data_IF_544675807896
#
_entry.id   IF_544675807896
#
_cell.length_a   1.000
_cell.length_b   1.000
_cell.length_c   1.000
_cell.angle_alpha   90.00
_cell.angle_beta   90.00
_cell.angle_gamma   90.00
#
_symmetry.space_group_name_H-M   'P 1'
#
loop_
_entity.id
_entity.type
_entity.pdbx_description
1 polymer ?
#
# COMPACT_ATOMS: atom_id res chain seq x y z
N UNK A 1 52.87 -39.51 11.89
CA UNK A 1 52.30 -39.18 12.79
C UNK A 1 52.07 -37.69 13.83
N UNK A 2 51.78 -36.68 13.38
CA UNK A 2 52.19 -35.37 13.55
C UNK A 2 51.28 -34.27 13.33
N UNK A 3 50.46 -34.46 12.58
CA UNK A 3 49.75 -33.85 11.65
C UNK A 3 47.95 -33.85 11.51
N UNK A 4 47.92 -34.75 12.54
CA UNK A 4 46.12 -34.96 12.77
C UNK A 4 45.56 -34.84 13.95
N UNK A 5 46.66 -33.89 14.83
CA UNK A 5 46.67 -32.91 16.36
C UNK A 5 45.93 -31.89 16.06
N UNK A 6 46.69 -31.33 15.49
CA UNK A 6 46.75 -30.05 14.97
C UNK A 6 45.05 -29.26 14.70
N UNK A 7 44.54 -30.35 14.27
CA UNK A 7 42.50 -30.04 13.99
C UNK A 7 41.82 -30.05 14.79
N UNK A 8 42.09 -30.54 16.17
CA UNK A 8 41.14 -30.49 17.11
C UNK A 8 40.53 -29.69 18.31
N UNK A 9 41.57 -28.41 17.53
CA UNK A 9 41.47 -27.17 18.61
C UNK A 9 40.63 -26.26 18.16
N UNK A 10 40.64 -26.41 16.73
CA UNK A 10 39.78 -25.18 16.52
C UNK A 10 38.03 -25.74 16.06
N UNK A 11 37.71 -27.15 16.32
CA UNK A 11 36.10 -27.17 16.60
C UNK A 11 36.10 -26.87 18.05
N UNK A 12 36.80 -27.24 19.43
CA UNK A 12 36.28 -27.57 21.14
C UNK A 12 36.32 -25.49 20.92
N UNK A 13 36.79 -24.71 20.28
CA UNK A 13 36.91 -23.44 20.44
C UNK A 13 35.19 -22.91 19.44
N UNK A 14 34.97 -23.19 18.84
CA UNK A 14 33.73 -23.37 17.82
C UNK A 14 32.42 -23.54 19.00
N UNK A 15 32.40 -24.48 19.12
CA UNK A 15 31.91 -25.35 20.60
C UNK A 15 31.57 -24.61 21.59
N UNK A 16 32.85 -24.24 22.03
CA UNK A 16 32.59 -23.25 23.18
C UNK A 16 32.22 -21.99 23.12
N UNK A 17 32.31 -21.31 22.29
CA UNK A 17 31.83 -19.93 21.85
C UNK A 17 30.10 -20.04 21.93
N UNK A 18 29.80 -20.94 20.92
CA UNK A 18 28.53 -21.43 20.90
C UNK A 18 27.62 -21.44 22.08
N UNK A 19 28.36 -22.54 23.27
CA UNK A 19 27.59 -22.55 24.18
C UNK A 19 28.00 -21.84 25.35
N UNK A 20 28.69 -20.81 25.10
CA UNK A 20 29.03 -19.95 26.30
C UNK A 20 27.91 -18.60 25.60
N UNK A 21 27.81 -18.41 24.57
CA UNK A 21 26.86 -17.80 23.96
C UNK A 21 25.65 -17.64 24.45
N UNK A 22 24.84 -19.31 24.79
CA UNK A 22 23.69 -19.74 24.64
C UNK A 22 23.25 -19.64 26.10
N UNK A 23 24.46 -19.65 27.12
CA UNK A 23 24.42 -19.97 28.33
C UNK A 23 24.74 -18.78 29.55
N UNK A 24 25.16 -18.04 28.89
CA UNK A 24 24.84 -15.76 29.51
C UNK A 24 24.31 -15.21 29.35
N UNK A 25 22.96 -15.91 28.25
CA UNK A 25 21.90 -15.29 28.03
C UNK A 25 21.11 -15.55 29.56
N UNK A 26 21.20 -16.68 30.39
CA UNK A 26 20.71 -16.90 31.20
C UNK A 26 20.78 -16.31 33.00
N UNK A 27 21.65 -15.33 32.87
CA UNK A 27 21.76 -14.48 34.81
C UNK A 27 22.16 -13.40 34.62
N UNK A 28 21.81 -12.51 33.34
CA UNK A 28 21.89 -10.89 33.26
C UNK A 28 20.71 -10.60 32.21
N UNK A 29 19.60 -10.87 32.16
CA UNK A 29 18.76 -9.90 31.34
C UNK A 29 18.59 -8.78 32.42
N UNK A 30 19.40 -7.13 31.21
CA UNK A 30 19.47 -6.33 31.82
C UNK A 30 18.30 -5.35 32.56
N UNK A 31 18.51 -4.63 33.37
CA UNK A 31 17.03 -3.93 33.89
C UNK A 31 15.81 -3.29 32.94
N UNK A 32 16.37 -3.28 31.46
CA UNK A 32 15.44 -2.66 30.40
C UNK A 32 14.43 -4.06 29.48
N UNK A 33 15.17 -5.54 30.38
CA UNK A 33 14.84 -6.59 29.86
C UNK A 33 13.88 -7.02 30.99
N UNK A 34 12.99 -6.56 31.97
CA UNK A 34 12.55 -6.94 32.89
C UNK A 34 10.93 -5.71 32.42
N UNK A 35 11.04 -5.02 31.49
CA UNK A 35 9.98 -4.19 31.29
C UNK A 35 9.32 -4.88 29.37
N UNK A 36 10.28 -6.00 28.85
CA UNK A 36 9.27 -6.68 27.62
C UNK A 36 7.87 -6.73 27.87
N UNK A 37 6.87 -5.67 26.90
CA UNK A 37 6.07 -5.89 27.35
C UNK A 37 5.26 -7.22 27.01
N UNK A 38 3.63 -7.65 27.88
CA UNK A 38 2.86 -8.97 27.98
C UNK A 38 2.97 -8.93 26.51
N UNK A 39 2.22 -7.81 25.83
CA UNK A 39 1.48 -8.22 24.20
C UNK A 39 1.97 -6.96 23.70
N UNK A 40 2.51 -7.58 22.08
CA UNK A 40 3.10 -6.67 21.10
C UNK A 40 2.23 -6.65 19.96
N UNK A 41 1.25 -5.86 19.70
CA UNK A 41 0.42 -5.51 18.54
C UNK A 41 1.27 -4.71 17.28
N UNK A 42 1.16 -5.47 16.02
CA UNK A 42 1.74 -5.48 15.03
C UNK A 42 0.69 -5.06 13.73
N UNK A 43 0.67 -3.85 13.47
CA UNK A 43 -0.23 -3.62 12.12
C UNK A 43 0.96 -3.26 10.84
N UNK A 44 1.04 -4.23 10.03
CA UNK A 44 1.49 -4.10 8.76
C UNK A 44 0.87 -3.63 7.68
N UNK A 45 1.02 -2.39 7.57
CA UNK A 45 0.32 -1.56 6.52
C UNK A 45 0.77 -1.54 4.99
N UNK A 46 0.01 -2.41 3.90
CA UNK A 46 0.27 -2.09 2.72
C UNK A 46 -1.02 -1.36 2.03
N UNK A 47 -0.31 -0.51 1.02
CA UNK A 47 -1.37 -0.02 -0.11
C UNK A 47 -2.71 -0.59 -0.25
N UNK A 48 -2.26 -1.88 -0.76
CA UNK A 48 -3.08 -2.67 -1.29
C UNK A 48 -3.52 -2.35 -2.34
N UNK A 49 -4.30 -3.59 -2.81
CA UNK A 49 -4.99 -3.06 -4.28
C UNK A 49 -5.75 -4.46 -4.61
N UNK A 50 -7.22 -4.37 -4.82
CA UNK A 50 -8.28 -5.39 -5.43
C UNK A 50 -7.86 -6.28 -6.55
N UNK A 51 -8.03 -7.74 -6.09
CA UNK A 51 -7.11 -8.55 -7.11
C UNK A 51 -8.12 -7.98 -8.45
N UNK A 52 -9.49 -7.94 -8.34
CA UNK A 52 -10.29 -7.83 -9.38
C UNK A 52 -11.29 -6.88 -9.24
N UNK A 53 -11.55 -5.74 -10.03
CA UNK A 53 -12.71 -5.33 -10.16
C UNK A 53 -14.12 -5.10 -10.27
N UNK A 54 -15.10 -4.77 -9.32
CA UNK A 54 -16.22 -4.88 -9.34
C UNK A 54 -17.07 -3.66 -8.47
N UNK A 55 -17.86 -3.97 -7.81
CA UNK A 55 -18.80 -2.62 -7.33
C UNK A 55 -18.52 -2.84 -5.69
N UNK A 56 -17.86 -3.85 -5.06
CA UNK A 56 -16.75 -3.48 -3.94
C UNK A 56 -16.05 -2.45 -3.55
N UNK A 57 -14.80 -2.96 -4.99
CA UNK A 57 -13.60 -2.23 -5.39
C UNK A 57 -14.17 -0.70 -5.78
N UNK A 58 -15.24 -0.28 -6.54
CA UNK A 58 -15.38 0.78 -6.32
C UNK A 58 -15.63 1.69 -5.28
N UNK A 59 -16.44 0.91 -4.25
CA UNK A 59 -16.78 1.48 -3.32
C UNK A 59 -15.13 1.87 -2.74
N UNK A 60 -14.32 1.22 -2.46
CA UNK A 60 -12.64 1.78 -2.10
C UNK A 60 -12.17 2.91 -3.30
N UNK A 61 -12.27 2.27 -4.37
CA UNK A 61 -11.93 3.95 -5.57
C UNK A 61 -12.78 5.16 -5.11
N UNK A 62 -13.79 5.10 -4.71
CA UNK A 62 -14.93 6.42 -3.97
C UNK A 62 -14.16 6.98 -3.20
N UNK A 63 -13.86 5.71 -1.67
CA UNK A 63 -13.17 6.01 -0.36
C UNK A 63 -11.63 7.19 -0.83
N UNK A 64 -11.30 6.45 -1.82
CA UNK A 64 -9.97 7.13 -1.73
C UNK A 64 -10.02 8.23 -2.65
N UNK A 65 -10.75 8.46 -3.83
CA UNK A 65 -11.08 9.97 -4.09
C UNK A 65 -11.58 10.59 -3.48
N UNK A 66 -12.84 10.26 -2.47
CA UNK A 66 -12.95 11.26 -1.42
C UNK A 66 -12.22 11.82 -0.37
N UNK A 67 -11.28 11.33 0.15
CA UNK A 67 -9.87 10.95 0.97
C UNK A 67 -9.25 12.21 0.06
N UNK A 68 -8.81 11.95 -1.25
CA UNK A 68 -7.91 12.77 -2.01
C UNK A 68 -8.66 14.32 -1.97
N UNK A 69 -10.24 14.58 -2.24
CA UNK A 69 -11.27 15.72 -1.73
C UNK A 69 -11.07 16.29 -1.03
N UNK A 70 -11.22 15.39 0.28
CA UNK A 70 -10.98 15.57 1.67
C UNK A 70 -9.77 16.27 2.37
N UNK A 71 -8.57 16.09 1.67
CA UNK A 71 -7.06 16.59 1.49
C UNK A 71 -7.35 17.94 1.27
N UNK A 72 -7.62 18.03 0.59
CA UNK A 72 -7.52 19.41 -0.55
C UNK A 72 -6.71 18.78 -1.77
N UNK A 73 -6.46 17.62 -2.03
CA UNK A 73 -5.46 17.37 -3.24
C UNK A 73 -5.89 17.46 -4.35
N UNK A 74 -7.53 17.38 -4.42
CA UNK A 74 -8.34 17.50 -5.61
C UNK A 74 -9.54 19.15 -5.22
N UNK A 75 -9.90 19.30 -6.09
CA UNK A 75 -10.82 20.37 -5.83
C UNK A 75 -12.58 20.30 -5.45
N UNK A 76 -12.58 20.67 -4.45
CA UNK A 76 -14.14 20.24 -3.77
C UNK A 76 -15.29 20.70 -4.75
N UNK A 77 -15.26 21.11 -5.51
CA UNK A 77 -16.31 21.76 -6.82
C UNK A 77 -16.65 20.34 -7.42
N UNK A 78 -15.98 19.73 -7.95
CA UNK A 78 -16.04 18.78 -8.51
C UNK A 78 -17.43 17.56 -7.74
N UNK A 79 -17.49 17.52 -5.86
CA UNK A 79 -18.54 17.23 -5.26
C UNK A 79 -19.91 17.71 -5.92
N UNK A 80 -19.86 18.68 -6.25
CA UNK A 80 -21.12 19.21 -6.83
C UNK A 80 -21.70 18.91 -8.40
N UNK A 81 -20.91 18.22 -9.04
CA UNK A 81 -21.15 18.17 -10.37
C UNK A 81 -22.18 16.47 -10.30
N UNK A 82 -23.07 16.26 -10.83
CA UNK A 82 -24.06 14.85 -11.20
C UNK A 82 -24.47 15.38 -12.28
N UNK A 83 -24.12 14.53 -13.44
CA UNK A 83 -24.94 14.09 -14.64
C UNK A 83 -25.46 12.87 -15.07
N UNK A 84 -25.29 12.38 -14.15
CA UNK A 84 -26.66 10.78 -14.26
C UNK A 84 -25.58 10.00 -13.78
N UNK A 85 -25.31 8.83 -15.10
CA UNK A 85 -24.34 8.09 -14.92
C UNK A 85 -23.53 7.51 -16.03
N UNK A 86 -22.39 7.69 -15.51
CA UNK A 86 -20.90 7.60 -16.38
C UNK A 86 -21.25 5.85 -17.06
N UNK A 87 -20.99 5.90 -18.58
CA UNK A 87 -21.03 5.11 -19.37
C UNK A 87 -19.16 4.86 -19.90
N UNK A 88 -18.70 4.07 -20.19
CA UNK A 88 -17.76 4.19 -21.05
C UNK A 88 -17.81 2.95 -22.15
N UNK A 89 -17.00 2.83 -23.28
CA UNK A 89 -17.33 1.77 -24.73
C UNK A 89 -16.13 0.87 -23.93
N UNK A 90 -16.12 -0.52 -23.38
CA UNK A 90 -15.11 -1.18 -23.30
C UNK A 90 -14.02 -1.36 -24.34
N UNK A 91 -14.85 -1.46 -25.72
CA UNK A 91 -13.78 -1.35 -26.73
C UNK A 91 -13.58 -0.64 -27.36
N UNK A 92 -13.64 0.67 -26.85
CA UNK A 92 -13.15 2.54 -27.47
C UNK A 92 -13.59 2.25 -29.06
N UNK A 93 -14.44 1.39 -29.83
CA UNK A 93 -14.61 1.13 -31.31
C UNK A 93 -15.31 2.36 -32.16
N UNK A 94 -14.49 3.58 -32.15
CA UNK A 94 -14.92 4.75 -32.69
C UNK A 94 -15.60 4.54 -34.11
N UNK A 95 -15.71 3.08 -34.68
CA UNK A 95 -16.49 2.91 -35.62
C UNK A 95 -17.18 2.24 -35.63
N UNK A 96 -18.04 1.70 -34.30
CA UNK A 96 -19.03 1.44 -34.12
C UNK A 96 -19.96 2.25 -33.93
N UNK A 97 -21.35 1.88 -34.75
CA UNK A 97 -22.35 3.19 -34.10
C UNK A 97 -22.82 3.06 -32.65
N UNK A 98 -23.31 3.95 -32.54
CA UNK A 98 -23.50 4.05 -30.70
C UNK A 98 -24.21 3.08 -30.44
N UNK A 99 -25.42 2.88 -30.53
CA UNK A 99 -26.35 1.17 -30.34
C UNK A 99 -25.67 -0.37 -30.87
N UNK A 100 -25.02 -0.30 -30.98
CA UNK A 100 -23.85 -1.44 -31.33
C UNK A 100 -22.56 -1.59 -30.23
N UNK A 101 -22.47 -0.27 -29.50
CA UNK A 101 -21.11 -0.60 -28.47
C UNK A 101 -21.24 -1.30 -27.27
N UNK A 102 -20.23 -1.41 -26.75
CA UNK A 102 -20.10 -2.68 -25.76
C UNK A 102 -20.03 -1.38 -24.44
N UNK A 103 -21.21 -1.05 -23.89
CA UNK A 103 -21.11 -0.10 -22.71
C UNK A 103 -21.50 -0.48 -21.33
N UNK A 104 -19.88 0.27 -20.48
CA UNK A 104 -20.11 -0.32 -19.39
C UNK A 104 -20.21 0.82 -17.96
N UNK A 105 -20.68 0.90 -16.93
CA UNK A 105 -20.59 1.32 -15.70
C UNK A 105 -20.09 1.21 -14.91
N UNK A 106 -19.22 2.21 -14.28
CA UNK A 106 -18.08 2.20 -13.21
C UNK A 106 -18.42 1.09 -11.68
N UNK A 107 -19.41 0.41 -11.80
CA UNK A 107 -19.34 -0.92 -11.17
C UNK A 107 -19.43 -2.20 -11.77
N UNK A 108 -19.11 -2.49 -13.74
CA UNK A 108 -18.86 -2.97 -14.40
C UNK A 108 -19.80 -3.34 -14.49
N UNK A 109 -21.07 -2.82 -14.77
CA UNK A 109 -22.02 -3.97 -15.29
C UNK A 109 -22.54 -3.03 -16.77
N UNK A 110 -22.55 -4.27 -17.38
CA UNK A 110 -23.08 -3.80 -19.31
C UNK A 110 -24.18 -3.21 -19.14
N UNK A 111 -24.26 -2.15 -20.09
CA UNK A 111 -25.29 -1.46 -20.80
C UNK A 111 -25.41 -1.62 -22.06
N UNK A 112 -27.17 -2.21 -22.52
CA UNK A 112 -27.11 -2.17 -24.10
C UNK A 112 -28.31 -1.27 -24.61
N UNK A 113 -28.68 -0.21 -23.23
CA UNK A 113 -29.91 0.60 -23.95
C UNK A 113 -29.61 1.64 -24.14
N UNK A 114 -29.87 3.02 -24.62
CA UNK A 114 -29.52 4.36 -24.95
C UNK A 114 -29.07 4.95 -24.04
N UNK A 115 -27.97 5.54 -24.39
CA UNK A 115 -26.81 7.20 -23.77
C UNK A 115 -26.56 7.67 -24.73
N UNK A 116 -26.51 9.00 -24.31
CA UNK A 116 -25.91 10.32 -24.86
C UNK A 116 -24.34 10.23 -24.93
N UNK A 117 -24.08 10.11 -26.23
CA UNK A 117 -22.31 10.45 -26.48
C UNK A 117 -22.26 12.07 -25.85
N UNK A 118 -21.11 12.04 -24.96
CA UNK A 118 -20.72 13.30 -24.24
C UNK A 118 -19.34 13.49 -25.00
N UNK A 119 -19.03 14.46 -25.99
CA UNK A 119 -17.58 14.43 -26.43
C UNK A 119 -16.92 15.06 -25.21
N UNK A 120 -15.30 14.31 -25.06
CA UNK A 120 -14.51 14.68 -23.74
C UNK A 120 -14.07 15.76 -23.61
N UNK A 121 -13.34 16.14 -22.71
CA UNK A 121 -12.66 17.25 -22.85
C UNK A 121 -11.26 17.55 -22.31
N UNK A 122 -9.94 17.36 -22.99
CA UNK A 122 -8.88 17.32 -22.80
C UNK A 122 -8.25 18.80 -22.25
N UNK A 123 -8.49 19.61 -22.01
CA UNK A 123 -7.90 20.59 -21.03
C UNK A 123 -8.78 19.89 -19.81
N UNK A 124 -9.72 19.44 -19.28
CA UNK A 124 -10.33 18.99 -18.58
C UNK A 124 -9.67 17.82 -17.92
N UNK A 125 -8.98 16.98 -18.36
CA UNK A 125 -8.87 15.52 -18.28
C UNK A 125 -9.78 14.52 -18.73
N UNK A 126 -10.63 14.77 -19.65
CA UNK A 126 -12.18 14.46 -19.13
C UNK A 126 -12.57 13.29 -20.20
N UNK A 127 -12.20 12.12 -20.09
CA UNK A 127 -12.42 11.17 -21.71
C UNK A 127 -13.76 11.66 -22.24
N UNK A 128 -13.98 11.24 -23.66
CA UNK A 128 -15.03 10.74 -24.13
C UNK A 128 -15.97 10.01 -23.14
N UNK A 129 -17.24 9.84 -23.24
CA UNK A 129 -18.04 8.82 -22.39
C UNK A 129 -19.67 8.55 -22.95
N UNK A 130 -20.31 7.96 -22.26
CA UNK A 130 -21.56 8.21 -22.60
C UNK A 130 -22.46 8.52 -21.73
N UNK A 131 -23.64 8.91 -21.46
CA UNK A 131 -24.47 9.48 -19.79
C UNK A 131 -25.62 8.62 -20.16
N UNK A 132 -26.44 8.69 -19.29
CA UNK A 132 -27.87 8.12 -19.19
C UNK A 132 -28.04 8.92 -17.75
N UNK A 133 -29.60 9.75 -18.38
CA UNK A 133 -29.99 10.58 -16.94
C UNK A 133 -30.02 10.20 -16.13
N UNK A 134 -30.93 8.67 -16.19
CA UNK A 134 -31.55 8.12 -15.32
C UNK A 134 -30.76 6.70 -14.69
N UNK A 135 -29.68 6.88 -13.94
CA UNK A 135 -29.27 5.52 -13.43
C UNK A 135 -28.61 5.55 -11.93
N UNK A 136 -27.57 4.42 -12.01
CA UNK A 136 -26.61 4.14 -10.56
C UNK A 136 -26.36 4.71 -9.89
N UNK A 137 -25.68 5.95 -10.76
CA UNK A 137 -24.58 6.98 -10.40
C UNK A 137 -25.54 8.21 -10.04
N UNK A 138 -27.03 8.33 -10.49
CA UNK A 138 -27.67 9.45 -10.25
C UNK A 138 -27.38 9.58 -8.59
N UNK A 139 -27.18 11.13 -8.47
CA UNK A 139 -27.64 11.03 -6.86
C UNK A 139 -26.34 11.11 -6.39
N UNK A 140 -24.59 10.64 -6.83
CA UNK A 140 -23.49 10.61 -6.82
C UNK A 140 -22.87 11.16 -7.55
N UNK A 141 -21.68 12.40 -6.80
CA UNK A 141 -20.72 12.59 -7.83
C UNK A 141 -20.05 12.01 -8.83
N UNK A 142 -20.10 13.00 -10.08
CA UNK A 142 -19.24 12.37 -11.27
C UNK A 142 -17.89 11.69 -11.57
N UNK A 143 -17.04 12.17 -10.43
CA UNK A 143 -15.62 11.92 -10.15
C UNK A 143 -14.89 11.31 -9.66
N UNK A 144 -16.27 9.91 -9.02
CA UNK A 144 -16.05 8.92 -8.44
C UNK A 144 -16.65 7.80 -9.91
N UNK A 145 -17.40 8.03 -9.84
CA UNK A 145 -18.34 6.99 -11.43
C UNK A 145 -16.51 7.59 -12.46
N UNK A 146 -16.03 8.27 -12.60
CA UNK A 146 -14.67 8.82 -13.86
C UNK A 146 -13.52 7.84 -12.83
N UNK A 147 -13.02 8.02 -11.68
CA UNK A 147 -12.11 7.44 -10.95
C UNK A 147 -12.31 5.41 -11.56
N UNK A 148 -13.55 4.96 -11.03
CA UNK A 148 -14.23 3.85 -11.45
C UNK A 148 -13.84 3.29 -12.35
N UNK A 149 -14.24 4.03 -13.37
CA UNK A 149 -13.93 3.60 -15.12
C UNK A 149 -12.61 3.57 -15.63
N UNK A 150 -12.11 4.46 -14.81
CA UNK A 150 -10.17 4.35 -15.22
C UNK A 150 -9.73 3.31 -14.25
N UNK A 151 -10.41 3.09 -13.13
CA UNK A 151 -9.29 1.85 -12.38
C UNK A 151 -10.38 1.03 -13.51
N UNK A 152 -11.39 0.38 -13.50
CA UNK A 152 -11.80 -0.44 -14.35
C UNK A 152 -10.81 -0.70 -15.80
N UNK A 153 -10.80 0.10 -16.07
CA UNK A 153 -9.79 -0.04 -17.63
C UNK A 153 -8.27 -0.75 -17.55
N UNK A 154 -7.78 0.33 -16.25
CA UNK A 154 -6.88 -0.22 -15.90
C UNK A 154 -6.46 -1.89 -15.76
N UNK A 155 -8.07 -2.50 -14.85
CA UNK A 155 -7.90 -3.91 -14.94
C UNK A 155 -7.58 -4.62 -15.99
N UNK A 156 -8.72 -3.98 -16.86
CA UNK A 156 -9.14 -4.66 -18.35
C UNK A 156 -7.88 -5.00 -19.02
N UNK A 157 -6.51 -4.14 -19.58
CA UNK A 157 -5.36 -3.85 -19.43
C UNK A 157 -4.42 -4.54 -18.48
N UNK A 158 -4.67 -4.93 -17.56
CA UNK A 158 -4.20 -6.16 -16.68
C UNK A 158 -4.91 -7.60 -17.13
N UNK A 159 -5.39 -8.09 -17.68
CA UNK A 159 -6.13 -8.72 -18.33
C UNK A 159 -7.53 -9.62 -17.59
N UNK A 160 -8.01 -8.18 -16.54
CA UNK A 160 -9.06 -8.29 -15.53
C UNK A 160 -8.69 -9.23 -14.22
N UNK A 161 -7.26 -9.04 -13.91
CA UNK A 161 -6.56 -9.03 -12.27
C UNK A 161 -5.65 -8.39 -12.63
N UNK A 162 -5.60 -7.61 -11.12
CA UNK A 162 -4.61 -6.93 -10.68
C UNK A 162 -3.01 -8.47 -9.92
N UNK A 163 -2.20 -8.34 -10.70
CA UNK A 163 -1.43 -9.58 -9.64
C UNK A 163 -0.42 -8.81 -8.19
N UNK A 164 -1.05 -7.77 -7.65
CA UNK A 164 -0.19 -6.99 -7.02
C UNK A 164 -0.39 -7.97 -5.07
N UNK A 165 -1.81 -8.09 -4.88
CA UNK A 165 -1.46 -9.19 -4.02
C UNK A 165 -1.12 -10.50 -3.73
N UNK A 166 -0.45 -11.27 -5.21
CA UNK A 166 0.00 -12.34 -5.40
C UNK A 166 1.58 -12.25 -5.35
N UNK A 167 2.01 -10.66 -5.51
CA UNK A 167 3.22 -10.80 -5.01
C UNK A 167 3.77 -10.22 -3.93
N UNK A 168 2.72 -9.01 -2.96
CA UNK A 168 2.90 -8.64 -1.87
C UNK A 168 2.40 -9.25 -0.32
N UNK A 169 1.37 -9.89 -0.45
CA UNK A 169 0.86 -10.81 0.63
C UNK A 169 1.56 -11.91 1.32
N UNK A 170 1.89 -13.02 -0.02
CA UNK A 170 3.22 -13.81 0.55
C UNK A 170 4.42 -12.79 1.60
N UNK A 171 5.02 -11.93 0.95
CA UNK A 171 5.99 -11.20 1.53
C UNK A 171 5.58 -11.03 3.33
N UNK A 172 4.58 -10.51 3.35
CA UNK A 172 3.18 -9.85 4.53
C UNK A 172 3.32 -11.12 5.37
N UNK A 173 2.59 -12.25 5.06
CA UNK A 173 2.78 -13.56 6.06
C UNK A 173 3.63 -14.22 5.98
N UNK A 174 4.91 -14.35 5.82
CA UNK A 174 6.47 -14.65 5.91
C UNK A 174 7.37 -13.75 6.94
N UNK A 175 6.96 -12.58 7.04
CA UNK A 175 7.01 -11.91 7.92
C UNK A 175 6.16 -12.20 8.88
N UNK A 176 5.22 -12.33 9.32
CA UNK A 176 4.14 -12.34 10.25
C UNK A 176 4.88 -13.28 10.88
N UNK A 177 4.84 -15.10 10.10
CA UNK A 177 4.99 -16.51 10.63
C UNK A 177 6.24 -16.15 11.29
N UNK A 178 7.42 -15.09 10.41
CA UNK A 178 9.01 -15.31 11.42
C UNK A 178 8.54 -14.22 12.97
N UNK A 179 7.56 -13.61 12.63
CA UNK A 179 7.69 -13.23 14.03
C UNK A 179 6.89 -13.61 15.07
N UNK A 180 5.79 -14.34 14.40
CA UNK A 180 4.88 -15.16 15.46
C UNK A 180 5.73 -16.37 16.11
N UNK A 181 6.99 -16.78 14.86
CA UNK A 181 8.28 -17.62 15.14
C UNK A 181 8.82 -17.57 16.32
N UNK A 182 9.40 -16.22 16.04
CA UNK A 182 10.47 -15.28 17.44
C UNK A 182 10.32 -15.13 18.77
N UNK A 183 8.82 -14.40 18.71
CA UNK A 183 7.93 -13.98 19.66
C UNK A 183 7.07 -14.93 20.52
N UNK A 184 6.18 -16.02 19.59
CA UNK A 184 5.03 -16.61 20.44
C UNK A 184 3.91 -15.59 20.40
N UNK A 185 3.51 -16.44 21.68
CA UNK A 185 2.22 -15.48 21.97
C UNK A 185 2.07 -14.17 22.36
N UNK A 186 3.79 -13.62 22.76
CA UNK A 186 3.67 -12.29 23.17
C UNK A 186 3.55 -11.11 21.92
N UNK A 187 3.35 -11.83 20.95
CA UNK A 187 3.24 -10.70 19.48
C UNK A 187 1.97 -11.56 18.83
N UNK A 188 1.03 -10.62 18.08
CA UNK A 188 -0.22 -10.31 17.73
C UNK A 188 0.18 -9.85 16.01
N UNK A 189 -0.11 -10.48 15.38
CA UNK A 189 0.32 -9.25 14.03
C UNK A 189 -1.08 -9.44 13.18
N UNK A 190 -1.06 -8.01 12.44
CA UNK A 190 -2.46 -7.80 11.26
C UNK A 190 -1.51 -7.14 9.83
N UNK A 191 -2.11 -7.83 9.06
CA UNK A 191 -2.31 -7.09 7.70
C UNK A 191 -3.28 -6.18 7.44
N UNK A 192 -3.20 -4.73 7.00
CA UNK A 192 -4.19 -4.05 6.98
C UNK A 192 -3.93 -3.35 5.42
N UNK A 193 -4.59 -2.90 4.80
CA UNK A 193 -4.69 -2.52 3.07
C UNK A 193 -5.34 -1.02 3.26
N UNK A 194 -4.39 -0.10 2.97
CA UNK A 194 -4.99 1.84 2.85
C UNK A 194 -5.51 2.04 1.72
N UNK A 195 -5.72 1.22 0.49
CA UNK A 195 -6.71 1.15 -0.23
C UNK A 195 -8.26 0.65 0.02
N UNK A 196 -8.17 -0.17 1.12
CA UNK A 196 -9.26 -0.95 1.08
C UNK A 196 -10.45 -0.22 2.71
N UNK A 197 -11.46 0.49 2.01
CA UNK A 197 -12.44 1.50 3.28
C UNK A 197 -12.62 0.81 4.91
N UNK A 198 -11.49 1.40 5.41
CA UNK A 198 -12.12 1.13 6.98
C UNK A 198 -10.90 -0.31 7.69
N UNK A 199 -10.21 -0.97 6.71
CA UNK A 199 -9.23 -1.86 6.86
C UNK A 199 -8.41 -1.86 7.89
N UNK A 200 -7.77 -0.69 7.75
CA UNK A 200 -6.75 -0.01 9.22
C UNK A 200 -7.40 -0.24 9.81
N UNK A 201 -8.76 0.87 10.10
CA UNK A 201 -9.17 0.94 11.56
C UNK A 201 -9.69 -0.26 12.10
N UNK A 202 -10.02 -0.86 11.28
CA UNK A 202 -10.56 -1.97 11.74
C UNK A 202 -9.73 -3.66 12.28
N UNK A 203 -8.72 -3.37 11.81
CA UNK A 203 -7.53 -4.18 11.97
C UNK A 203 -6.92 -3.84 13.09
N UNK A 204 -6.84 -2.85 13.54
CA UNK A 204 -6.45 -2.02 14.62
C UNK A 204 -7.13 -2.20 15.81
N UNK A 205 -8.67 -1.90 15.30
CA UNK A 205 -9.52 -2.44 16.92
C UNK A 205 -9.75 -3.80 17.27
N UNK A 206 -9.25 -4.80 16.14
CA UNK A 206 -9.19 -6.26 16.10
C UNK A 206 -7.77 -6.36 17.15
N UNK A 207 -6.25 -6.14 17.28
CA UNK A 207 -5.65 -5.86 17.68
C UNK A 207 -5.45 -5.23 19.31
N UNK A 208 -6.18 -4.43 18.98
CA UNK A 208 -7.11 -3.58 20.98
C UNK A 208 -7.36 -4.31 21.25
N UNK A 209 -8.67 -5.25 20.83
CA UNK A 209 -8.99 -5.80 21.69
C UNK A 209 -8.69 -7.26 21.95
N UNK A 210 -7.56 -7.87 21.56
CA UNK A 210 -6.42 -8.38 22.03
C UNK A 210 -5.46 -8.00 23.18
N UNK A 211 -5.89 -7.04 23.44
CA UNK A 211 -5.14 -6.32 25.05
C UNK A 211 -3.85 -6.09 24.69
N UNK A 212 -3.14 -5.65 23.41
CA UNK A 212 -1.80 -4.92 23.49
C UNK A 212 -1.64 -4.06 24.60
N UNK A 213 -0.12 -3.24 25.11
CA UNK A 213 0.41 -3.07 25.94
C UNK A 213 1.44 -1.77 25.00
N UNK A 214 1.55 -2.54 23.63
CA UNK A 214 2.05 -1.65 22.90
C UNK A 214 1.88 -1.70 21.40
N UNK A 215 1.38 -0.58 20.16
CA UNK A 215 1.14 -1.20 19.06
C UNK A 215 2.21 -0.63 18.16
N UNK A 216 2.80 -1.17 17.85
CA UNK A 216 4.04 -1.32 16.46
C UNK A 216 3.33 -1.03 14.58
N UNK A 217 2.75 -0.02 14.64
CA UNK A 217 2.73 0.46 13.06
C UNK A 217 3.80 0.38 11.95
N UNK A 218 3.46 -0.94 11.19
CA UNK A 218 4.80 -0.81 10.18
C UNK A 218 4.35 -0.62 8.60
N UNK A 219 3.91 0.81 8.14
CA UNK A 219 3.77 1.09 7.04
C UNK A 219 4.68 0.48 5.97
N UNK A 220 4.37 -0.39 4.71
CA UNK A 220 5.15 -0.98 4.19
C UNK A 220 5.18 -0.23 2.41
N UNK A 221 5.12 1.33 2.99
CA UNK A 221 5.57 2.20 1.46
C UNK A 221 7.05 2.36 0.99
N UNK A 222 7.38 2.32 0.24
CA UNK A 222 8.87 2.72 -0.55
C UNK A 222 8.88 4.25 -0.24
N UNK A 223 8.13 5.29 -0.64
CA UNK A 223 8.36 6.15 -0.28
C UNK A 223 7.29 6.72 0.20
N UNK A 224 7.12 7.30 1.14
CA UNK A 224 6.17 7.94 2.20
C UNK A 224 5.86 9.14 1.84
N UNK A 225 4.53 9.37 2.21
CA UNK A 225 3.73 11.17 1.49
C UNK A 225 3.14 10.98 3.36
N UNK A 226 3.14 12.32 3.19
CA UNK A 226 1.58 12.94 4.13
C UNK A 226 0.21 12.38 3.54
N UNK A 227 -0.12 12.41 2.41
CA UNK A 227 -0.78 12.35 1.49
C UNK A 227 -1.77 10.87 2.02
N UNK A 228 -0.83 9.77 1.76
CA UNK A 228 -1.59 8.05 1.83
C UNK A 228 -0.68 7.45 3.68
N UNK A 229 0.50 8.22 4.20
CA UNK A 229 0.77 7.74 5.41
C UNK A 229 0.21 8.64 6.85
N UNK A 230 0.42 9.91 6.61
CA UNK A 230 -0.17 10.64 7.61
C UNK A 230 -1.16 10.76 7.91
N UNK A 231 -2.34 11.30 6.76
CA UNK A 231 -2.96 11.99 6.60
C UNK A 231 -4.17 10.93 6.38
N UNK A 232 -3.80 9.77 5.88
CA UNK A 232 -4.57 8.25 5.78
C UNK A 232 -4.69 7.50 6.66
N UNK A 233 -3.56 6.77 6.37
CA UNK A 233 -3.29 5.23 7.30
C UNK A 233 -3.26 5.41 8.88
N UNK A 234 -2.03 6.25 9.20
CA UNK A 234 -1.68 6.43 10.48
C UNK A 234 -2.94 7.55 11.41
N UNK A 235 -3.56 8.28 10.41
CA UNK A 235 -5.10 8.92 10.51
C UNK A 235 -5.97 7.84 11.08
N UNK A 236 -6.70 6.84 10.51
CA UNK A 236 -6.99 5.70 11.05
C UNK A 236 -6.95 5.03 12.28
N UNK A 237 -5.39 4.41 12.22
CA UNK A 237 -5.17 4.02 13.39
C UNK A 237 -5.33 5.47 14.61
N UNK A 238 -5.01 6.38 14.61
CA UNK A 238 -5.57 7.49 15.41
C UNK A 238 -6.66 7.30 15.90
N UNK A 239 -7.71 7.30 14.92
CA UNK A 239 -9.31 7.31 15.51
C UNK A 239 -9.37 5.99 16.52
N UNK A 240 -9.23 4.76 15.83
CA UNK A 240 -9.34 3.15 16.45
C UNK A 240 -8.86 3.55 18.27
N UNK A 241 -7.44 4.11 18.24
CA UNK A 241 -6.75 4.10 19.42
C UNK A 241 -7.54 5.36 20.52
N UNK A 242 -7.90 6.68 20.09
CA UNK A 242 -8.93 7.17 20.42
C UNK A 242 -10.12 6.93 21.17
N UNK A 243 -10.91 5.98 20.04
CA UNK A 243 -12.14 5.66 20.40
C UNK A 243 -12.06 4.42 21.42
N UNK A 244 -10.86 3.53 21.18
CA UNK A 244 -10.68 3.00 22.75
C UNK A 244 -10.34 2.99 23.74
N UNK A 245 -9.24 4.40 23.66
CA UNK A 245 -8.85 5.04 25.22
C UNK A 245 -10.72 5.96 25.52
N UNK A 246 -11.51 5.69 24.96
CA UNK A 246 -12.49 6.76 25.11
C UNK A 246 -13.67 5.74 26.08
N UNK A 247 -13.49 4.24 25.23
CA UNK A 247 -14.45 3.43 25.62
C UNK A 247 -13.84 2.49 26.65
N UNK A 248 -12.52 2.29 26.62
CA UNK A 248 -11.63 1.32 27.78
C UNK A 248 -10.99 1.84 28.64
N UNK A 249 -10.82 3.39 28.93
CA UNK A 249 -9.87 4.20 29.69
C UNK A 249 -8.57 3.75 29.52
N UNK A 250 -8.10 2.86 28.71
CA UNK A 250 -6.64 2.76 28.83
C UNK A 250 -5.90 3.37 27.09
N UNK A 251 -4.72 3.90 27.48
CA UNK A 251 -4.27 4.04 26.43
C UNK A 251 -2.85 3.08 26.10
N UNK A 252 -2.90 2.75 24.86
CA UNK A 252 -1.65 2.22 24.06
C UNK A 252 -0.26 3.09 23.47
N UNK A 253 0.80 2.70 23.94
CA UNK A 253 1.60 3.44 23.00
C UNK A 253 1.95 2.94 21.61
N UNK A 254 1.83 3.74 20.43
CA UNK A 254 1.49 3.57 19.21
C UNK A 254 3.48 3.79 19.06
N UNK A 255 3.98 3.29 17.99
CA UNK A 255 5.59 3.00 17.66
C UNK A 255 4.96 3.19 16.24
N UNK A 256 5.66 4.03 15.23
CA UNK A 256 5.59 3.94 13.89
C UNK A 256 6.94 3.50 13.26
N UNK A 257 7.12 2.82 12.26
CA UNK A 257 8.46 2.14 11.67
C UNK A 257 9.10 3.57 10.55
N UNK A 258 10.19 3.50 9.99
CA UNK A 258 10.53 3.90 9.08
C UNK A 258 10.16 3.42 7.92
N UNK A 259 9.45 4.40 6.66
CA UNK A 259 9.34 3.65 5.58
C UNK A 259 10.28 3.08 4.81
N UNK A 260 9.43 1.37 4.59
CA UNK A 260 10.41 0.67 3.89
C UNK A 260 11.47 0.77 2.79
N UNK A 261 11.11 2.23 1.95
CA UNK A 261 12.37 2.06 1.28
C UNK A 261 13.78 2.92 1.27
N UNK A 262 13.46 3.07 2.75
CA UNK A 262 15.19 3.78 3.49
C UNK A 262 16.00 2.91 4.11
N UNK A 263 15.12 1.43 4.37
CA UNK A 263 15.96 0.15 4.69
C UNK A 263 17.34 -0.42 3.89
N UNK A 264 18.47 -0.74 4.47
CA UNK A 264 19.56 -0.53 4.05
C UNK A 264 19.13 -2.64 2.89
N UNK A 265 18.55 -3.34 3.67
CA UNK A 265 17.93 -4.39 2.98
C UNK A 265 16.85 -4.39 1.45
N UNK A 266 16.20 -3.03 2.05
CA UNK A 266 15.42 -2.99 0.58
C UNK A 266 16.58 -2.27 -0.61
N UNK A 267 17.36 -1.59 -0.36
CA UNK A 267 17.82 -1.19 -1.43
C UNK A 267 19.14 -2.18 -1.62
N UNK A 268 19.43 -3.23 -0.89
CA UNK A 268 20.29 -4.48 -1.47
C UNK A 268 19.50 -5.48 -2.30
N UNK A 269 17.99 -5.11 -1.70
CA UNK A 269 17.34 -5.88 -2.80
C UNK A 269 17.23 -5.39 -4.38
N UNK A 270 17.04 -3.86 -4.71
CA UNK A 270 17.19 -2.84 -5.33
C UNK A 270 18.63 -3.10 -6.48
N UNK A 271 19.80 -3.49 -5.86
CA UNK A 271 20.95 -3.51 -6.30
C UNK A 271 21.00 -5.32 -6.94
N UNK A 272 20.50 -6.09 -5.94
CA UNK A 272 20.38 -7.49 -6.40
C UNK A 272 19.46 -7.99 -7.52
N UNK A 273 18.07 -7.24 -7.91
CA UNK A 273 17.15 -7.19 -9.09
C UNK A 273 17.95 -6.96 -10.08
N UNK A 274 18.50 -5.47 -10.30
CA UNK A 274 19.47 -4.78 -11.09
C UNK A 274 20.61 -6.21 -11.75
N UNK A 275 21.28 -6.39 -11.16
CA UNK A 275 22.24 -7.63 -10.98
C UNK A 275 21.79 -8.63 -12.00
N UNK A 276 20.57 -9.45 -11.42
CA UNK A 276 19.51 -10.37 -11.95
C UNK A 276 19.46 -9.90 -13.29
N UNK A 277 18.50 -8.72 -13.82
CA UNK A 277 18.39 -8.56 -15.11
C UNK A 277 19.87 -8.60 -15.76
N UNK A 278 20.41 -7.46 -15.69
CA UNK A 278 21.81 -7.99 -16.56
C UNK A 278 22.57 -8.85 -16.76
N UNK A 279 22.42 -9.83 -15.83
CA UNK A 279 22.35 -11.46 -16.18
C UNK A 279 22.42 -12.05 -17.41
N UNK A 280 21.07 -11.87 -17.49
CA UNK A 280 20.37 -12.22 -18.72
C UNK A 280 20.75 -11.27 -19.88
N UNK A 281 21.63 -10.20 -19.84
CA UNK A 281 22.00 -9.45 -21.25
C UNK A 281 22.91 -10.07 -21.30
N UNK A 282 23.57 -9.89 -23.12
CA UNK A 282 24.91 -9.95 -23.63
C UNK A 282 25.98 -8.83 -22.36
N UNK A 283 26.99 -9.52 -22.26
CA UNK A 283 28.33 -8.73 -21.50
C UNK A 283 29.12 -7.68 -22.15
N UNK A 284 28.71 -7.71 -23.44
CA UNK A 284 29.35 -5.96 -24.28
C UNK A 284 27.96 -5.52 -24.63
N UNK A 285 27.15 -5.60 -24.08
CA UNK A 285 25.64 -4.44 -24.13
C UNK A 285 26.16 -3.84 -23.71
N UNK A 286 25.58 -2.26 -24.43
CA UNK A 286 25.96 -1.36 -23.67
C UNK A 286 24.43 -1.11 -23.32
N UNK A 287 24.33 -0.38 -21.70
CA UNK A 287 22.82 -0.51 -20.82
C UNK A 287 23.45 0.87 -19.92
N UNK A 288 21.63 1.49 -20.28
CA UNK A 288 22.06 2.79 -19.84
C UNK A 288 20.41 2.13 -18.71
N UNK A 289 20.66 2.24 -17.04
CA UNK A 289 19.66 1.60 -16.38
C UNK A 289 18.77 3.01 -15.91
N UNK A 290 17.54 3.24 -15.83
CA UNK A 290 16.25 3.88 -15.55
C UNK A 290 15.70 3.29 -14.08
N UNK A 291 16.01 3.91 -13.07
CA UNK A 291 15.28 3.81 -11.89
C UNK A 291 14.03 4.68 -11.65
N UNK A 292 12.85 4.35 -11.67
CA UNK A 292 11.78 5.47 -11.76
C UNK A 292 10.59 4.84 -10.44
N UNK A 293 9.94 5.84 -10.25
CA UNK A 293 8.81 5.69 -9.05
C UNK A 293 8.02 6.67 -9.64
N UNK A 294 6.76 5.90 -8.88
CA UNK A 294 5.54 7.30 -8.88
C UNK A 294 6.11 8.19 -9.39
N UNK A 295 5.58 9.60 -9.77
CA UNK A 295 5.46 10.96 -9.68
C UNK A 295 4.88 11.65 -8.44
N UNK A 296 5.35 12.49 -7.96
CA UNK A 296 4.99 13.88 -7.15
C UNK A 296 4.47 15.20 -7.22
N UNK A 297 3.45 15.80 -7.53
CA UNK A 297 4.03 17.06 -8.39
C UNK A 297 4.84 18.12 -7.37
N UNK A 298 5.29 18.63 -8.17
CA UNK A 298 6.42 20.03 -8.08
C UNK A 298 5.37 21.00 -7.46
N UNK A 299 4.26 21.08 -7.72
CA UNK A 299 3.15 22.38 -7.22
C UNK A 299 1.99 21.77 -6.86
N UNK A 300 1.96 23.22 -5.99
CA UNK A 300 0.11 23.18 -5.01
C UNK A 300 -0.91 22.24 -6.07
N UNK A 301 -1.63 20.97 -5.53
CA UNK A 301 -2.60 20.28 -5.85
C UNK A 301 -3.89 20.91 -5.15
N UNK A 302 -4.52 21.39 -5.92
CA UNK A 302 -5.94 21.74 -5.43
C UNK A 302 -5.37 22.89 -4.42
N UNK A 303 -6.00 22.44 -3.14
CA UNK A 303 -5.67 22.91 -2.09
C UNK A 303 -4.15 22.58 -0.78
N UNK A 304 -4.09 21.19 -1.74
CA UNK A 304 -3.14 20.72 -0.71
C UNK A 304 -1.38 20.87 -1.24
N UNK A 305 -0.16 21.30 -0.50
CA UNK A 305 0.59 21.65 -0.81
C UNK A 305 1.34 20.42 -1.32
N UNK A 306 1.51 19.87 -2.51
CA UNK A 306 2.43 18.77 -2.69
C UNK A 306 3.69 19.29 -3.03
N UNK A 307 4.10 20.42 -3.08
CA UNK A 307 5.83 20.66 -3.21
C UNK A 307 6.45 20.44 -1.73
N UNK A 308 5.65 20.85 -0.25
CA UNK A 308 6.29 20.77 0.76
C UNK A 308 5.99 19.02 1.41
N UNK A 309 5.22 18.09 0.32
CA UNK A 309 5.29 16.62 0.57
C UNK A 309 6.74 15.97 1.44
N UNK A 310 6.73 15.13 2.13
CA UNK A 310 7.97 14.57 2.55
C UNK A 310 8.38 13.42 1.19
N UNK A 311 7.50 12.88 0.16
CA UNK A 311 7.73 12.42 -0.85
C UNK A 311 8.80 12.33 -1.66
N UNK A 312 9.17 13.62 -1.80
CA UNK A 312 9.99 14.63 -2.73
C UNK A 312 11.21 14.25 -1.85
N UNK A 313 11.42 14.35 -0.43
CA UNK A 313 12.46 13.78 0.28
C UNK A 313 13.03 12.23 0.08
N UNK A 314 11.62 11.70 0.28
CA UNK A 314 12.56 10.46 0.62
C UNK A 314 12.42 9.65 -0.87
N UNK A 315 11.46 10.60 -1.94
CA UNK A 315 12.04 9.79 -3.23
C UNK A 315 13.60 9.66 -3.62
N UNK A 316 13.70 10.97 -3.08
CA UNK A 316 15.14 11.31 -3.61
C UNK A 316 16.58 10.58 -3.16
N UNK A 317 15.84 10.35 -1.72
CA UNK A 317 17.27 9.66 -0.18
C UNK A 317 17.51 8.27 -0.91
N UNK A 318 16.29 7.68 -0.95
CA UNK A 318 16.43 6.15 -2.03
C UNK A 318 16.73 5.78 -3.02
N UNK A 319 17.22 6.93 -4.32
CA UNK A 319 18.02 6.79 -5.13
C UNK A 319 19.64 7.52 -4.65
N UNK A 320 19.67 8.16 -3.73
CA UNK A 320 20.81 9.02 -3.01
C UNK A 320 21.97 7.31 -2.73
N UNK A 321 20.81 6.69 -1.88
CA UNK A 321 21.57 5.45 -1.30
C UNK A 321 21.71 4.11 -2.31
N UNK A 322 21.38 4.16 -3.41
CA UNK A 322 21.72 2.71 -4.26
C UNK A 322 23.20 2.98 -4.95
N UNK A 323 23.92 2.11 -4.39
CA UNK A 323 25.75 2.61 -4.82
C UNK A 323 26.22 1.03 -5.52
#
# INVERSE_FOLDING_TARGET
MGKLIADMRGLQRVAFTIIVSLVVISANTPAWAKDFPDKIGVLMINHGEPAEYNSETYQDFKAFVKHMIDVGFMPKFLMSIDTGTILMDEKNDHWVPFWKRSLVDAWGNKYNGFAFYVPGNEKMGIPPHYLKIFGRGRGEPDVFEYAGLEAYKVWQEMGGRSPYREQTVPQMENVSRLLKMRYGDKISVKIAYGFEQGDIENKTKELLDENVDILIVAPQVVVDSYFEGTLHWIKEVHNALNEYALEKGKTIQLIETEPMGLERDFIKGIVLKVKEELSNIPSNANVAIFLSNHGFPLTRCGDYDCQSDPYHHYAREIFERIE
#
